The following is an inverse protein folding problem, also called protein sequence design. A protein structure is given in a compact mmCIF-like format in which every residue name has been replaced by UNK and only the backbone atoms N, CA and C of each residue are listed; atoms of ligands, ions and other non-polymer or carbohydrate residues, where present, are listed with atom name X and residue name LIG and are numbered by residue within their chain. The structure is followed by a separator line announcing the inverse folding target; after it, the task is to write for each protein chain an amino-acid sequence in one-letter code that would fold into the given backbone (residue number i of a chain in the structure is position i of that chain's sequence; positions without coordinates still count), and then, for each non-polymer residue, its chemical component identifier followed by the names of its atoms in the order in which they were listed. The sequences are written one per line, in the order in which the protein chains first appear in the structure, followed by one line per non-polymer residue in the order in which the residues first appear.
data_IF_861718832529
#
_entry.id   IF_861718832529
#
_cell.length_a   1.000
_cell.length_b   1.000
_cell.length_c   1.000
_cell.angle_alpha   90.00
_cell.angle_beta   90.00
_cell.angle_gamma   90.00
#
_symmetry.space_group_name_H-M   'P 1'
#
loop_
_entity.id
_entity.type
_entity.pdbx_description
1 polymer ?
#
# COMPACT_ATOMS: atom_id res chain seq x y z
N UNK A 1 13.14 44.10 7.61
CA UNK A 1 11.85 43.77 8.86
C UNK A 1 13.20 43.88 10.38
N UNK A 2 14.05 43.03 10.73
CA UNK A 2 14.55 43.28 11.58
C UNK A 2 14.95 44.63 12.11
N UNK A 3 15.54 45.29 10.98
CA UNK A 3 15.97 47.19 11.29
C UNK A 3 14.67 47.55 11.79
N UNK A 4 13.85 47.27 11.47
CA UNK A 4 12.29 48.09 11.82
C UNK A 4 12.15 47.79 13.26
N UNK A 5 12.21 46.64 13.45
CA UNK A 5 11.69 45.45 14.62
C UNK A 5 12.92 46.01 15.53
N UNK A 6 14.24 45.80 15.46
CA UNK A 6 15.45 46.04 16.51
C UNK A 6 16.44 46.90 15.53
N UNK A 7 16.19 47.94 15.50
CA UNK A 7 16.97 49.08 14.90
C UNK A 7 18.55 48.50 15.90
N UNK A 8 18.35 48.61 17.18
CA UNK A 8 20.13 48.90 17.95
C UNK A 8 20.57 47.28 18.02
N UNK A 9 19.61 46.04 17.47
CA UNK A 9 20.69 45.07 16.76
C UNK A 9 21.12 45.04 15.55
N UNK A 10 20.82 46.44 14.70
CA UNK A 10 21.17 46.61 13.35
C UNK A 10 22.75 47.34 13.33
N UNK A 11 22.87 48.39 14.27
CA UNK A 11 23.74 49.47 14.73
C UNK A 11 24.98 48.31 15.45
N UNK A 12 24.47 47.48 16.18
CA UNK A 12 25.50 46.81 16.48
C UNK A 12 26.72 45.70 15.49
N UNK A 13 25.60 45.24 14.65
CA UNK A 13 25.74 44.58 13.41
C UNK A 13 26.76 45.14 12.71
N UNK A 14 26.50 46.47 12.18
CA UNK A 14 27.34 47.44 11.34
C UNK A 14 28.61 47.67 12.18
N UNK A 15 28.20 47.85 13.30
CA UNK A 15 30.16 48.03 14.27
C UNK A 15 30.97 47.07 14.71
N UNK A 16 29.99 45.81 14.47
CA UNK A 16 31.15 44.87 15.40
C UNK A 16 30.86 43.69 14.31
N UNK A 17 30.26 43.18 12.94
CA UNK A 17 29.64 42.68 12.10
C UNK A 17 29.23 41.12 12.12
N UNK A 18 28.95 40.47 11.70
CA UNK A 18 28.64 38.95 12.06
C UNK A 18 29.08 38.00 11.47
N UNK A 19 29.60 37.24 12.23
CA UNK A 19 30.32 35.69 12.06
C UNK A 19 28.86 34.70 11.16
N UNK A 20 28.57 34.41 11.53
CA UNK A 20 27.15 33.24 10.68
C UNK A 20 26.17 34.15 10.00
N UNK A 21 26.16 33.91 8.58
CA UNK A 21 25.39 34.40 7.17
C UNK A 21 23.40 34.41 7.62
N UNK A 22 23.65 33.13 8.51
CA UNK A 22 22.07 32.55 8.38
C UNK A 22 22.11 31.41 10.26
N UNK A 23 21.02 31.84 10.56
CA UNK A 23 21.04 31.38 12.30
C UNK A 23 20.21 30.76 12.61
N UNK A 24 18.71 31.08 11.54
CA UNK A 24 17.14 29.70 12.13
C UNK A 24 16.73 28.89 10.91
N UNK A 25 16.45 27.94 11.74
CA UNK A 25 15.46 27.17 11.09
C UNK A 25 14.83 25.95 11.58
N UNK A 26 13.68 25.60 11.08
CA UNK A 26 12.55 24.50 12.02
C UNK A 26 13.25 23.64 11.05
N UNK A 27 13.75 22.52 12.08
CA UNK A 27 14.04 21.15 11.48
C UNK A 27 13.07 20.16 11.49
N UNK A 28 12.77 18.91 10.91
CA UNK A 28 12.36 17.89 11.47
C UNK A 28 12.83 17.49 12.54
N UNK A 29 12.15 17.32 13.44
CA UNK A 29 12.32 16.77 15.10
C UNK A 29 11.73 15.64 15.56
N UNK A 30 11.43 14.91 14.46
CA UNK A 30 10.59 13.38 14.53
C UNK A 30 11.41 12.81 15.83
N UNK A 31 12.38 12.42 16.04
CA UNK A 31 13.07 11.25 16.96
C UNK A 31 13.22 12.50 17.98
N UNK A 32 14.30 13.46 17.79
CA UNK A 32 14.40 14.53 19.05
C UNK A 32 13.21 14.35 19.56
N UNK A 33 12.27 15.43 19.36
CA UNK A 33 10.77 15.22 20.06
C UNK A 33 10.41 14.09 20.43
N UNK A 34 10.62 12.78 20.13
CA UNK A 34 10.01 11.65 21.10
C UNK A 34 10.81 11.44 22.04
N UNK A 35 12.56 11.69 22.09
CA UNK A 35 12.91 11.79 23.39
C UNK A 35 13.26 12.64 23.89
N UNK A 36 12.56 13.74 24.08
CA UNK A 36 12.75 14.59 24.90
C UNK A 36 10.96 15.17 25.42
N UNK A 37 9.89 14.32 24.77
CA UNK A 37 8.94 14.24 24.86
C UNK A 37 7.89 15.24 24.69
N UNK A 38 8.10 16.14 23.77
CA UNK A 38 7.28 16.89 23.13
C UNK A 38 6.68 17.29 21.82
N UNK A 39 6.11 18.39 21.08
CA UNK A 39 5.99 17.80 19.61
C UNK A 39 7.33 18.49 18.81
N UNK A 40 6.80 17.73 17.67
CA UNK A 40 7.84 18.19 16.69
C UNK A 40 8.15 19.31 15.79
N UNK A 41 8.70 20.44 16.56
CA UNK A 41 8.59 21.78 15.67
C UNK A 41 7.47 22.77 15.95
N UNK A 42 7.19 23.33 15.08
CA UNK A 42 5.66 23.98 14.81
C UNK A 42 4.62 23.03 14.66
N UNK A 43 4.77 22.06 14.60
CA UNK A 43 3.38 20.73 14.86
C UNK A 43 2.48 21.12 15.66
N UNK A 44 1.31 20.82 15.42
CA UNK A 44 0.29 20.75 16.72
C UNK A 44 0.07 19.12 16.82
N UNK A 45 -0.07 18.65 18.15
CA UNK A 45 -0.03 17.43 18.53
C UNK A 45 -0.56 16.61 17.52
N UNK A 46 -0.22 15.62 17.07
CA UNK A 46 -1.00 14.48 15.76
C UNK A 46 -1.93 14.14 16.74
N UNK A 47 -1.38 13.04 17.53
CA UNK A 47 -2.37 12.51 18.81
C UNK A 47 -2.19 12.34 20.07
N UNK A 48 -3.13 13.06 20.97
CA UNK A 48 -2.84 13.46 22.70
C UNK A 48 -2.29 11.71 22.87
N UNK A 49 -2.99 10.78 22.88
CA UNK A 49 -3.06 9.42 23.16
C UNK A 49 -2.97 8.32 21.59
N UNK A 50 -1.39 7.39 21.36
CA UNK A 50 -1.59 6.63 20.52
C UNK A 50 -1.24 5.11 21.16
N UNK A 51 -1.29 3.81 20.78
CA UNK A 51 -0.81 2.69 20.44
C UNK A 51 0.57 2.73 20.07
N UNK A 52 1.20 1.95 20.62
CA UNK A 52 2.62 1.60 20.05
C UNK A 52 2.86 0.05 20.21
N UNK A 53 3.52 -0.55 19.07
CA UNK A 53 3.63 -2.07 19.10
C UNK A 53 5.73 -2.27 19.96
N UNK A 54 5.65 -3.21 20.55
CA UNK A 54 6.96 -3.27 20.86
C UNK A 54 7.09 -5.09 20.52
N UNK A 55 7.98 -5.51 19.75
CA UNK A 55 8.44 -7.08 19.89
C UNK A 55 8.43 -7.75 20.55
N UNK A 56 7.56 -8.68 21.29
CA UNK A 56 7.98 -9.41 22.25
C UNK A 56 9.22 -10.28 22.36
N UNK A 57 10.19 -10.68 23.13
CA UNK A 57 11.23 -11.34 22.97
C UNK A 57 10.97 -12.53 23.48
N UNK A 58 11.03 -14.06 23.22
CA UNK A 58 10.85 -15.13 24.02
C UNK A 58 11.70 -15.51 25.36
N UNK A 59 12.63 -14.37 25.53
CA UNK A 59 13.63 -14.43 26.82
C UNK A 59 12.75 -13.21 27.92
N UNK A 60 11.97 -12.51 27.50
CA UNK A 60 11.30 -11.05 28.34
C UNK A 60 9.95 -11.57 28.97
N UNK A 61 10.17 -12.26 30.09
CA UNK A 61 9.54 -12.83 31.10
C UNK A 61 8.31 -11.41 31.40
N UNK A 62 8.41 -10.45 31.75
CA UNK A 62 7.41 -9.43 32.05
C UNK A 62 6.60 -8.80 30.90
N UNK A 63 6.96 -9.33 29.70
CA UNK A 63 5.86 -9.06 28.84
C UNK A 63 4.79 -9.39 28.67
N UNK A 64 4.05 -8.48 27.97
CA UNK A 64 2.72 -9.47 28.00
C UNK A 64 1.99 -8.73 26.44
N UNK A 65 1.88 -9.94 25.87
CA UNK A 65 1.48 -10.56 24.37
C UNK A 65 0.03 -9.88 24.12
N UNK A 66 0.02 -9.01 23.79
CA UNK A 66 -1.61 -8.04 23.06
C UNK A 66 -1.77 -8.26 22.05
N UNK A 67 -0.76 -8.61 21.12
CA UNK A 67 -0.78 -9.05 19.83
C UNK A 67 -0.15 -9.74 19.18
N UNK A 68 -0.45 -11.16 18.09
CA UNK A 68 -0.20 -12.13 17.33
C UNK A 68 -0.25 -11.46 16.07
N UNK A 69 0.95 -11.43 14.80
CA UNK A 69 0.98 -11.12 14.55
C UNK A 69 0.63 -12.35 12.93
N UNK A 70 0.48 -12.18 11.67
CA UNK A 70 0.47 -13.26 11.06
C UNK A 70 1.54 -13.89 10.59
N UNK A 71 2.71 -13.59 11.01
CA UNK A 71 3.55 -14.83 11.03
C UNK A 71 4.06 -15.35 12.47
N UNK A 72 3.38 -14.83 13.05
CA UNK A 72 3.29 -16.06 14.54
C UNK A 72 4.29 -15.10 15.25
N UNK A 73 4.79 -13.24 15.13
CA UNK A 73 5.27 -13.00 16.47
C UNK A 73 4.79 -12.32 17.37
N UNK A 74 5.30 -12.52 18.67
CA UNK A 74 4.31 -12.02 19.47
C UNK A 74 4.76 -10.02 19.47
N UNK A 75 3.84 -8.98 19.95
CA UNK A 75 3.46 -7.98 20.01
C UNK A 75 2.86 -7.74 21.54
N UNK A 76 3.65 -6.86 21.88
CA UNK A 76 3.57 -5.62 23.46
C UNK A 76 2.47 -4.60 22.60
N UNK A 77 1.24 -4.40 22.87
CA UNK A 77 0.77 -2.86 22.48
C UNK A 77 0.62 -2.24 23.65
N UNK A 78 0.69 -1.08 24.18
CA UNK A 78 0.68 0.13 25.33
C UNK A 78 0.28 1.14 24.58
N UNK A 79 -0.38 2.07 25.62
CA UNK A 79 -0.54 3.12 24.87
C UNK A 79 0.58 4.08 25.80
N UNK A 80 0.70 5.10 24.75
CA UNK A 80 1.59 6.11 24.62
C UNK A 80 0.58 7.90 24.98
N UNK A 81 1.14 8.45 25.86
CA UNK A 81 0.24 9.58 25.83
C UNK A 81 0.87 10.74 26.03
N UNK A 82 0.65 11.82 25.86
CA UNK A 82 1.69 13.37 25.27
C UNK A 82 1.55 13.67 26.79
N UNK A 83 2.58 14.28 26.66
CA UNK A 83 3.34 14.55 28.31
C UNK A 83 2.19 15.77 28.66
N UNK A 84 1.72 16.80 28.21
CA UNK A 84 0.72 17.99 28.82
C UNK A 84 -0.47 17.17 28.72
N UNK A 85 -0.66 16.21 28.19
CA UNK A 85 -1.82 15.06 28.18
C UNK A 85 -2.34 14.60 29.39
N UNK A 86 -1.02 13.79 30.07
CA UNK A 86 -0.65 13.51 31.56
C UNK A 86 -0.48 14.67 32.79
N UNK A 87 -0.03 15.99 32.41
CA UNK A 87 -0.37 17.35 32.77
C UNK A 87 -1.81 17.48 33.48
N UNK A 88 -2.22 17.45 32.30
CA UNK A 88 -4.13 17.69 31.93
C UNK A 88 -5.03 16.84 33.23
N UNK A 89 -4.40 15.56 33.26
CA UNK A 89 -4.98 14.43 34.22
C UNK A 89 -4.72 14.83 35.60
N UNK A 90 -3.36 14.93 35.74
CA UNK A 90 -2.86 15.37 37.08
C UNK A 90 -3.69 16.53 37.72
N UNK A 91 -3.30 17.51 36.97
CA UNK A 91 -4.30 19.16 37.54
C UNK A 91 -5.86 18.57 37.79
N UNK A 92 -6.67 17.70 37.25
CA UNK A 92 -7.53 17.34 37.29
C UNK A 92 -7.77 16.01 38.33
N UNK A 93 -6.49 15.92 38.87
CA UNK A 93 -6.80 14.78 40.17
C UNK A 93 -7.26 13.47 39.56
N UNK A 94 -6.50 13.22 38.67
CA UNK A 94 -6.34 11.59 38.02
C UNK A 94 -5.20 11.03 37.73
N UNK A 95 -5.13 9.70 38.36
CA UNK A 95 -3.87 9.16 38.43
C UNK A 95 -3.02 8.93 36.70
N UNK A 96 -2.59 8.99 36.09
CA UNK A 96 -2.18 8.54 34.89
C UNK A 96 -1.54 6.85 34.84
N UNK A 97 -1.44 6.51 36.06
CA UNK A 97 -0.96 4.93 36.17
C UNK A 97 -2.53 4.45 35.66
N UNK A 98 -3.31 4.79 36.28
CA UNK A 98 -4.57 4.23 36.27
C UNK A 98 -5.38 4.32 34.69
N UNK A 99 -5.19 5.47 34.45
CA UNK A 99 -5.91 5.71 33.42
C UNK A 99 -4.93 5.15 32.35
N UNK A 100 -4.00 4.98 31.55
CA UNK A 100 -3.11 3.88 31.50
C UNK A 100 -3.52 2.38 30.93
N UNK A 101 -4.67 1.87 31.78
CA UNK A 101 -5.30 0.81 32.12
C UNK A 101 -6.85 0.69 31.45
N UNK A 102 -7.33 2.26 31.21
CA UNK A 102 -8.36 1.96 30.78
C UNK A 102 -8.47 1.73 29.22
N UNK A 103 -10.24 1.09 28.53
CA UNK A 103 -10.90 0.94 27.92
C UNK A 103 -10.21 2.18 26.95
N UNK A 104 -9.94 1.56 25.66
CA UNK A 104 -9.89 2.99 24.10
C UNK A 104 -10.78 3.94 24.27
N UNK A 105 -12.60 3.35 24.60
CA UNK A 105 -13.41 4.15 24.51
C UNK A 105 -13.42 5.36 25.59
N UNK A 106 -12.77 4.89 27.07
CA UNK A 106 -12.77 5.50 28.15
C UNK A 106 -11.81 6.86 27.89
N UNK A 107 -10.90 6.18 27.57
CA UNK A 107 -9.96 7.17 27.07
C UNK A 107 -10.03 8.21 26.47
N UNK A 108 -10.70 7.93 24.98
CA UNK A 108 -11.44 8.57 23.88
C UNK A 108 -12.36 9.92 24.75
N UNK A 109 -12.93 9.24 25.61
CA UNK A 109 -14.41 10.26 26.32
C UNK A 109 -13.31 11.53 27.30
N UNK A 110 -12.21 10.74 27.68
CA UNK A 110 -11.11 11.77 28.58
C UNK A 110 -10.37 12.69 27.58
N UNK A 111 -10.17 12.34 26.07
CA UNK A 111 -9.35 13.23 25.64
C UNK A 111 -10.57 14.17 25.02
N UNK A 112 -12.08 13.93 24.98
CA UNK A 112 -12.58 14.85 24.73
C UNK A 112 -12.99 15.80 25.51
N UNK A 113 -12.46 15.27 26.89
CA UNK A 113 -12.83 16.73 28.13
C UNK A 113 -11.58 17.16 28.03
N UNK A 114 -10.57 16.93 27.60
CA UNK A 114 -9.17 17.63 27.45
C UNK A 114 -9.29 19.27 26.51
N UNK A 115 -8.27 19.71 26.94
CA UNK A 115 -8.13 20.92 25.30
C UNK A 115 -7.53 20.61 24.85
N UNK A 116 -7.27 18.91 24.31
CA UNK A 116 -6.89 18.44 22.68
C UNK A 116 -7.95 17.85 22.11
N UNK A 117 -9.22 18.10 22.73
CA UNK A 117 -10.81 17.71 22.01
C UNK A 117 -10.88 18.81 20.84
N UNK A 118 -10.89 18.64 19.35
CA UNK A 118 -10.64 19.49 18.73
C UNK A 118 -9.48 20.57 17.87
N UNK A 119 -7.98 20.03 18.91
CA UNK A 119 -7.46 20.99 18.71
C UNK A 119 -6.01 19.66 18.26
N UNK A 120 -6.02 19.16 17.86
CA UNK A 120 -4.90 18.10 17.00
C UNK A 120 -4.62 18.51 15.79
N UNK A 121 -3.76 17.68 15.52
CA UNK A 121 -3.11 17.98 13.52
C UNK A 121 -4.09 18.07 12.83
N UNK A 122 -5.22 16.99 12.92
CA UNK A 122 -6.26 16.64 12.28
C UNK A 122 -7.09 17.72 12.42
N UNK A 123 -7.58 18.30 13.47
CA UNK A 123 -8.45 19.13 13.28
C UNK A 123 -8.23 20.90 12.71
N UNK A 124 -6.99 21.35 12.72
CA UNK A 124 -6.96 22.56 12.48
C UNK A 124 -6.66 22.43 10.68
N UNK A 125 -7.88 23.16 10.54
CA UNK A 125 -7.55 23.51 9.24
C UNK A 125 -6.28 24.26 8.44
N UNK A 126 -6.08 23.42 7.05
CA UNK A 126 -5.24 23.39 6.63
C UNK A 126 -4.72 24.93 6.22
N UNK A 127 -5.77 26.05 5.83
CA UNK A 127 -5.45 27.37 5.55
C UNK A 127 -4.93 27.96 6.53
N UNK A 128 -5.18 27.93 7.60
CA UNK A 128 -4.69 28.67 8.95
C UNK A 128 -3.19 27.86 9.27
N UNK A 129 -3.12 26.50 9.16
CA UNK A 129 -1.36 26.15 8.89
C UNK A 129 -0.36 26.27 8.31
N UNK A 130 -0.83 26.90 7.15
CA UNK A 130 -0.14 27.43 6.05
C UNK A 130 -0.07 29.00 6.43
N UNK A 131 -1.19 29.76 7.24
CA UNK A 131 -0.77 31.26 7.67
C UNK A 131 -0.04 31.31 8.67
N UNK A 132 -0.17 29.82 9.36
CA UNK A 132 0.75 29.92 11.12
C UNK A 132 2.08 30.08 10.22
N UNK A 133 2.64 29.09 9.48
CA UNK A 133 3.56 28.80 8.92
C UNK A 133 4.43 30.12 8.76
N UNK A 134 3.71 31.44 7.34
CA UNK A 134 4.05 32.07 7.14
C UNK A 134 4.50 33.26 8.11
N UNK A 135 3.90 32.79 9.12
CA UNK A 135 3.64 34.03 9.96
C UNK A 135 5.06 33.71 11.05
N UNK A 136 5.43 32.92 11.21
CA UNK A 136 6.85 32.44 11.78
C UNK A 136 7.29 32.23 10.77
N UNK A 137 7.59 31.91 9.14
CA UNK A 137 8.66 31.95 8.30
C UNK A 137 9.25 33.74 7.92
N UNK A 138 8.82 34.41 8.34
CA UNK A 138 8.68 35.97 8.52
C UNK A 138 10.25 36.14 9.28
N UNK A 139 10.53 35.02 10.62
CA UNK A 139 11.77 35.34 11.49
C UNK A 139 12.83 34.46 11.35
N UNK A 140 12.50 33.21 10.24
CA UNK A 140 13.03 32.25 9.93
C UNK A 140 14.33 32.56 8.82
N UNK A 141 15.70 32.68 8.54
CA UNK A 141 16.44 33.04 7.97
C UNK A 141 16.73 31.82 6.54
N UNK A 142 16.56 30.64 7.34
CA UNK A 142 16.26 29.24 6.17
C UNK A 142 15.13 29.03 5.87
N UNK A 143 14.57 27.62 6.01
CA UNK A 143 13.45 26.89 5.80
C UNK A 143 12.58 26.45 6.69
N UNK A 144 11.04 26.37 7.19
CA UNK A 144 10.25 25.46 7.80
C UNK A 144 10.22 24.08 7.43
N UNK A 145 10.60 22.97 8.18
CA UNK A 145 10.17 21.35 7.22
C UNK A 145 8.89 21.46 8.23
N UNK A 146 7.78 21.54 7.98
CA UNK A 146 6.20 20.80 8.40
C UNK A 146 5.41 20.63 7.07
N UNK A 147 4.77 19.50 7.47
CA UNK A 147 3.56 18.73 6.77
C UNK A 147 2.19 18.80 6.86
N UNK A 148 1.95 19.51 5.74
CA UNK A 148 -0.05 19.36 5.84
C UNK A 148 -0.18 18.37 5.33
N UNK A 149 -0.20 17.20 6.55
CA UNK A 149 -1.21 16.13 6.30
C UNK A 149 -2.94 16.38 5.65
N UNK A 150 -3.36 15.78 4.77
CA UNK A 150 -4.44 15.99 4.16
C UNK A 150 -4.88 14.64 3.90
N UNK A 151 -6.39 14.51 4.04
CA UNK A 151 -7.02 12.96 3.67
C UNK A 151 -7.04 12.59 2.80
N UNK A 152 -7.42 11.16 2.26
CA UNK A 152 -6.85 10.73 1.26
C UNK A 152 -8.29 10.66 -0.21
N UNK A 153 -8.93 11.13 0.32
CA UNK A 153 -10.23 11.79 -0.77
C UNK A 153 -10.30 13.14 -1.25
N UNK A 154 -9.02 14.34 -0.79
CA UNK A 154 -9.09 15.72 -0.81
C UNK A 154 -8.54 15.63 -2.81
N UNK A 155 -9.38 16.87 -3.32
CA UNK A 155 -9.38 17.26 -4.41
C UNK A 155 -7.74 17.94 -4.73
N UNK A 156 -7.06 17.68 -5.95
CA UNK A 156 -6.46 17.97 -6.54
C UNK A 156 -6.51 19.87 -6.17
N UNK A 157 -7.38 20.04 -6.91
CA UNK A 157 -8.03 21.75 -6.26
C UNK A 157 -7.39 22.63 -5.03
N UNK A 158 -8.20 21.75 -4.15
CA UNK A 158 -7.36 21.99 -2.61
C UNK A 158 -5.94 21.97 -2.60
N UNK A 159 -5.29 21.16 -2.91
CA UNK A 159 -3.60 21.02 -2.90
C UNK A 159 -2.98 21.95 -3.70
N UNK A 160 -3.85 23.11 -4.87
CA UNK A 160 -3.31 24.25 -5.78
C UNK A 160 -3.73 25.02 -4.80
N UNK A 161 -4.70 25.06 -4.04
CA UNK A 161 -5.65 26.23 -3.40
C UNK A 161 -4.30 26.32 -2.33
N UNK A 162 -3.53 25.46 -1.86
CA UNK A 162 -2.75 25.50 -0.52
C UNK A 162 -1.60 25.70 -0.84
N UNK A 163 -1.13 25.34 -1.95
CA UNK A 163 0.36 26.20 -2.58
C UNK A 163 0.21 27.73 -3.07
N UNK A 164 -0.68 28.03 -3.27
CA UNK A 164 -0.88 29.83 -3.62
C UNK A 164 -1.05 30.17 -2.75
N UNK A 165 -2.09 29.55 -1.61
CA UNK A 165 -2.26 30.16 -0.19
C UNK A 165 -0.36 30.46 0.24
N UNK A 166 0.19 29.59 0.66
CA UNK A 166 1.73 29.34 1.06
C UNK A 166 2.33 30.14 0.58
N UNK A 167 2.65 30.64 -1.34
CA UNK A 167 3.10 31.34 -1.79
C UNK A 167 2.78 32.92 -1.20
N UNK A 168 1.16 33.35 -0.85
CA UNK A 168 0.69 34.70 -0.71
C UNK A 168 1.17 35.00 0.85
N UNK A 169 1.27 33.52 1.58
CA UNK A 169 1.81 34.21 2.81
C UNK A 169 3.51 34.19 3.42
N UNK A 170 4.39 34.39 2.10
CA UNK A 170 5.65 34.26 2.38
C UNK A 170 6.39 33.13 2.38
N UNK A 171 5.49 31.48 2.52
CA UNK A 171 6.24 30.66 3.10
C UNK A 171 7.74 30.42 1.74
N UNK A 172 8.83 29.86 2.47
CA UNK A 172 9.66 29.31 1.21
C UNK A 172 9.51 28.20 0.66
N UNK A 173 8.94 27.11 0.94
CA UNK A 173 8.50 26.25 0.54
C UNK A 173 7.06 25.51 1.80
N UNK A 174 6.76 24.40 0.63
CA UNK A 174 5.17 23.69 1.45
C UNK A 174 5.09 22.52 0.85
N UNK A 175 5.15 21.70 1.73
CA UNK A 175 5.03 20.17 1.73
C UNK A 175 3.68 19.50 2.14
N UNK A 176 3.11 18.35 1.20
CA UNK A 176 1.56 18.40 1.40
C UNK A 176 1.85 16.48 0.98
N UNK A 177 1.10 16.05 2.24
CA UNK A 177 1.16 14.63 2.63
C UNK A 177 -0.47 14.50 2.75
N UNK A 178 -0.84 13.57 1.05
CA UNK A 178 -2.23 13.03 1.17
C UNK A 178 -2.03 11.53 1.51
N UNK A 179 -3.11 11.31 3.03
CA UNK A 179 -3.12 9.70 3.73
C UNK A 179 -3.36 8.65 2.63
N UNK A 180 -2.88 7.79 2.35
CA UNK A 180 -3.27 6.78 1.51
C UNK A 180 -2.34 6.60 -0.23
N UNK A 181 -1.34 7.55 -0.04
CA UNK A 181 -0.86 8.18 -1.25
C UNK A 181 0.78 7.22 -1.14
N UNK A 182 0.69 6.56 0.10
CA UNK A 182 2.34 6.21 -0.03
C UNK A 182 1.90 5.22 1.31
N UNK A 183 2.58 3.86 1.58
CA UNK A 183 1.79 3.07 2.55
C UNK A 183 2.93 3.85 3.88
N UNK A 184 2.03 4.13 4.90
CA UNK A 184 2.02 4.85 5.27
C UNK A 184 2.96 4.01 7.12
N UNK A 185 3.55 4.95 8.29
CA UNK A 185 4.12 4.80 9.31
C UNK A 185 3.24 4.54 10.56
N UNK A 186 2.61 5.21 10.58
CA UNK A 186 1.83 5.62 11.78
C UNK A 186 0.33 5.24 11.33
N UNK A 187 -0.09 4.14 12.21
CA UNK A 187 -1.64 3.87 12.20
C UNK A 187 -2.32 4.35 13.22
N UNK A 188 -3.51 4.68 13.05
CA UNK A 188 -4.47 5.39 13.85
C UNK A 188 -5.05 4.05 14.46
N UNK A 189 -5.22 4.25 16.03
CA UNK A 189 -6.13 3.23 16.64
C UNK A 189 -7.49 2.78 16.04
N UNK A 190 -7.83 3.61 15.12
CA UNK A 190 -9.49 3.53 14.36
C UNK A 190 -9.00 2.41 13.41
N UNK A 191 -9.48 0.82 13.48
CA UNK A 191 -9.83 -0.12 12.74
C UNK A 191 -10.67 0.87 11.57
N UNK A 192 -9.66 0.90 10.38
CA UNK A 192 -10.32 1.42 9.20
C UNK A 192 -10.35 -0.12 8.62
N UNK A 193 -11.78 -0.74 8.66
CA UNK A 193 -12.17 -1.85 7.91
C UNK A 193 -10.94 -1.14 6.19
N UNK A 194 -10.05 -2.03 6.10
CA UNK A 194 -9.28 -2.34 4.82
C UNK A 194 -10.19 -3.57 4.48
N UNK A 195 -10.95 -3.52 3.34
CA UNK A 195 -11.03 -4.67 2.77
C UNK A 195 -9.68 -5.39 2.34
N UNK A 196 -9.25 -5.75 3.56
CA UNK A 196 -8.55 -7.05 3.36
C UNK A 196 -8.96 -8.41 2.53
N UNK A 197 -8.39 -8.01 1.60
CA UNK A 197 -8.81 -9.49 0.20
C UNK A 197 -8.38 -10.08 1.48
N UNK A 198 -9.96 -11.17 1.64
CA UNK A 198 -9.77 -12.82 2.48
C UNK A 198 -8.96 -13.39 1.36
N UNK A 199 -7.82 -13.54 0.76
CA UNK A 199 -7.13 -14.45 -0.17
C UNK A 199 -6.50 -14.99 0.93
N UNK A 200 -6.27 -16.49 0.95
CA UNK A 200 -5.21 -16.75 2.01
C UNK A 200 -4.00 -16.94 1.41
N UNK A 201 -2.90 -16.15 2.01
CA UNK A 201 -1.70 -16.41 1.95
C UNK A 201 -1.24 -17.60 1.97
N UNK A 202 -1.53 -18.81 2.63
CA UNK A 202 -1.43 -20.15 2.75
C UNK A 202 -1.67 -20.80 1.72
N UNK A 203 -1.25 -21.18 0.70
CA UNK A 203 -1.70 -22.43 -0.55
C UNK A 203 -1.98 -23.87 -0.01
N UNK A 204 -3.27 -23.65 -0.13
CA UNK A 204 -4.07 -25.17 0.46
C UNK A 204 -3.01 -26.10 -0.67
N UNK A 205 -3.53 -27.43 -0.56
CA UNK A 205 -2.79 -28.54 -1.09
C UNK A 205 -3.53 -29.23 -2.44
N UNK A 206 -4.80 -28.56 -2.65
CA UNK A 206 -5.14 -28.53 -3.91
C UNK A 206 -5.78 -27.35 -4.39
N UNK A 207 -5.44 -27.12 -5.67
CA UNK A 207 -6.15 -25.96 -6.19
C UNK A 207 -7.42 -26.30 -7.14
N UNK A 208 -8.69 -26.53 -7.68
CA UNK A 208 -9.41 -26.11 -8.98
C UNK A 208 -8.23 -25.99 -10.00
N UNK A 209 -7.89 -26.21 -11.37
CA UNK A 209 -7.22 -25.48 -12.19
C UNK A 209 -8.04 -25.80 -13.56
N UNK A 210 -7.60 -24.65 -14.36
CA UNK A 210 -8.24 -24.53 -16.02
C UNK A 210 -7.10 -24.37 -16.46
N UNK A 211 -6.69 -25.07 -17.97
CA UNK A 211 -5.90 -25.18 -18.95
C UNK A 211 -6.26 -23.96 -20.22
N UNK A 212 -5.73 -23.48 -20.20
CA UNK A 212 -5.68 -22.06 -21.71
C UNK A 212 -4.38 -22.36 -22.56
N UNK A 213 -4.71 -22.81 -23.80
CA UNK A 213 -3.72 -23.38 -24.68
C UNK A 213 -3.81 -21.97 -25.51
N UNK A 214 -2.64 -20.75 -26.17
CA UNK A 214 -2.48 -20.32 -26.70
C UNK A 214 -1.29 -20.49 -27.96
N UNK A 215 -1.34 -19.76 -28.87
CA UNK A 215 -0.49 -19.61 -30.01
C UNK A 215 0.07 -18.25 -29.93
N UNK A 216 1.74 -18.18 -29.95
CA UNK A 216 1.97 -17.10 -30.38
C UNK A 216 3.40 -17.02 -31.17
N UNK A 217 3.30 -16.34 -32.57
CA UNK A 217 4.01 -16.65 -33.67
C UNK A 217 3.93 -17.79 -33.81
N UNK A 218 4.65 -18.78 -34.04
CA UNK A 218 4.67 -20.28 -34.33
C UNK A 218 5.56 -21.38 -33.18
N UNK A 219 4.93 -20.73 -32.21
CA UNK A 219 4.83 -21.50 -30.61
C UNK A 219 3.61 -21.99 -30.46
N UNK A 220 3.50 -23.11 -29.57
CA UNK A 220 1.92 -23.24 -29.16
C UNK A 220 2.55 -23.04 -27.37
N UNK A 221 1.60 -22.57 -26.84
CA UNK A 221 1.85 -22.66 -25.43
C UNK A 221 0.77 -22.54 -24.41
N UNK A 222 0.84 -23.47 -23.48
CA UNK A 222 0.02 -23.66 -22.18
C UNK A 222 0.04 -22.88 -20.70
N UNK A 223 -1.05 -22.44 -20.52
CA UNK A 223 -1.28 -22.07 -18.68
C UNK A 223 -1.93 -22.76 -18.27
N UNK A 224 -1.87 -22.96 -17.16
CA UNK A 224 -2.55 -23.70 -15.61
C UNK A 224 -2.49 -22.87 -14.62
N UNK A 225 -3.81 -22.35 -15.13
CA UNK A 225 -3.93 -21.14 -13.60
C UNK A 225 -5.38 -22.19 -12.43
N UNK A 226 -4.16 -21.72 -11.82
CA UNK A 226 -5.00 -22.56 -10.07
C UNK A 226 -5.90 -21.61 -9.81
N UNK A 227 -7.10 -21.98 -9.22
CA UNK A 227 -8.28 -21.43 -8.61
C UNK A 227 -8.37 -21.45 -7.39
N UNK A 228 -8.91 -20.44 -6.70
CA UNK A 228 -9.22 -20.85 -5.34
C UNK A 228 -10.42 -20.02 -5.42
N UNK A 229 -11.48 -21.05 -4.55
CA UNK A 229 -12.74 -19.79 -4.78
C UNK A 229 -13.53 -19.66 -6.24
N UNK A 230 -12.94 -20.22 -7.43
CA UNK A 230 -13.16 -19.58 -8.92
C UNK A 230 -12.88 -18.67 -8.84
N UNK A 231 -11.49 -17.32 -7.71
CA UNK A 231 -10.69 -16.82 -8.37
C UNK A 231 -9.17 -17.44 -8.89
N UNK A 232 -8.85 -16.59 -9.53
CA UNK A 232 -7.24 -16.99 -9.84
C UNK A 232 -6.12 -16.46 -8.84
N UNK A 233 -5.52 -18.06 -8.57
CA UNK A 233 -4.55 -17.93 -7.15
C UNK A 233 -3.40 -18.00 -7.77
N UNK A 234 -3.04 -18.64 -8.65
CA UNK A 234 -1.43 -19.01 -9.06
C UNK A 234 -1.27 -19.29 -10.90
N UNK A 235 -0.35 -19.00 -11.49
CA UNK A 235 -0.40 -19.49 -12.60
C UNK A 235 1.26 -20.35 -12.73
N UNK A 236 0.78 -21.60 -13.43
CA UNK A 236 2.40 -22.07 -14.68
C UNK A 236 1.67 -22.24 -15.45
N UNK A 237 2.87 -22.15 -16.25
CA UNK A 237 2.52 -21.29 -18.19
C UNK A 237 4.13 -21.75 -18.56
N UNK A 238 4.12 -22.16 -20.14
CA UNK A 238 5.53 -22.27 -20.35
C UNK A 238 5.23 -22.67 -21.71
N UNK A 239 6.32 -22.88 -22.94
CA UNK A 239 6.35 -23.32 -24.30
C UNK A 239 6.08 -25.21 -24.35
N UNK A 240 5.47 -25.35 -25.28
CA UNK A 240 4.95 -26.69 -25.68
C UNK A 240 5.92 -27.01 -26.30
N UNK A 241 6.95 -27.37 -25.84
CA UNK A 241 8.16 -28.45 -26.29
C UNK A 241 7.85 -29.98 -26.14
N UNK A 242 8.27 -31.05 -27.07
CA UNK A 242 8.22 -32.31 -27.23
C UNK A 242 8.32 -33.35 -26.04
N UNK A 243 8.57 -33.10 -24.80
CA UNK A 243 8.46 -33.21 -23.92
C UNK A 243 7.22 -32.93 -22.92
N UNK A 244 6.63 -31.95 -23.36
CA UNK A 244 4.89 -31.37 -22.65
C UNK A 244 4.49 -32.26 -22.97
N UNK A 245 3.97 -32.53 -21.33
CA UNK A 245 2.34 -33.77 -21.28
C UNK A 245 1.74 -33.44 -22.91
N UNK A 246 1.31 -35.24 -23.01
CA UNK A 246 0.41 -35.17 -23.78
C UNK A 246 -1.25 -34.63 -23.47
N UNK A 247 -1.70 -33.91 -23.09
CA UNK A 247 -2.77 -33.33 -22.02
C UNK A 247 -3.85 -33.40 -23.63
N UNK A 248 -4.39 -34.37 -23.48
CA UNK A 248 -5.68 -34.33 -24.81
C UNK A 248 -6.34 -32.74 -24.82
N UNK A 249 -6.00 -32.32 -26.11
CA UNK A 249 -6.75 -30.93 -25.97
C UNK A 249 -8.27 -30.47 -26.11
N UNK A 250 -9.51 -31.79 -25.95
CA UNK A 250 -10.18 -31.72 -25.21
C UNK A 250 -10.31 -31.36 -23.34
N UNK A 251 -9.16 -31.79 -22.83
CA UNK A 251 -9.24 -31.31 -21.36
C UNK A 251 -8.55 -29.80 -21.07
N UNK A 252 -9.75 -29.22 -20.57
CA UNK A 252 -9.66 -27.86 -20.10
C UNK A 252 -9.81 -27.68 -18.62
N UNK A 253 -10.16 -28.85 -17.91
CA UNK A 253 -10.03 -28.78 -16.09
C UNK A 253 -9.71 -29.66 -15.55
N UNK A 254 -9.03 -29.05 -14.29
CA UNK A 254 -8.31 -29.98 -13.37
C UNK A 254 -7.98 -29.70 -12.22
N UNK A 255 -7.06 -30.40 -11.64
CA UNK A 255 -6.54 -29.57 -10.11
C UNK A 255 -5.01 -29.74 -10.06
N UNK A 256 -4.55 -28.73 -9.53
CA UNK A 256 -3.07 -29.02 -9.23
C UNK A 256 -2.58 -29.26 -7.90
N UNK A 257 -2.36 -30.04 -7.69
CA UNK A 257 -1.67 -31.09 -6.02
C UNK A 257 -0.26 -30.27 -5.99
N UNK A 258 -0.50 -29.91 -4.75
CA UNK A 258 0.86 -29.98 -4.10
C UNK A 258 1.60 -31.75 -3.59
N UNK A 259 2.92 -31.85 -3.86
CA UNK A 259 3.35 -33.37 -2.99
C UNK A 259 4.84 -32.65 -2.74
N UNK A 260 5.23 -33.86 -1.70
CA UNK A 260 6.61 -33.48 -1.56
C UNK A 260 7.18 -34.23 -1.57
N UNK A 261 8.57 -34.45 -2.23
CA UNK A 261 8.94 -35.72 -2.47
C UNK A 261 9.75 -35.90 -1.42
N UNK A 262 10.09 -37.38 -1.27
CA UNK A 262 11.38 -37.67 -0.56
C UNK A 262 12.70 -37.40 -0.06
N UNK A 263 13.24 -36.62 -0.86
CA UNK A 263 14.27 -35.56 -0.47
C UNK A 263 13.53 -33.72 0.08
N UNK A 264 12.72 -34.03 0.33
CA UNK A 264 12.14 -32.52 0.87
C UNK A 264 11.83 -31.63 0.09
N UNK A 265 11.70 -31.72 -1.20
CA UNK A 265 12.03 -30.64 -2.14
C UNK A 265 10.53 -30.78 -2.35
N UNK A 266 9.44 -29.41 -3.06
CA UNK A 266 8.13 -29.47 -3.50
C UNK A 266 7.78 -29.83 -4.77
N UNK A 267 7.05 -30.77 -5.18
CA UNK A 267 6.23 -30.63 -6.37
C UNK A 267 5.19 -30.24 -7.06
N UNK A 268 4.97 -29.70 -8.57
CA UNK A 268 3.33 -29.52 -8.53
C UNK A 268 3.12 -30.26 -9.62
N UNK A 269 1.44 -30.87 -9.54
CA UNK A 269 1.00 -32.14 -10.36
C UNK A 269 -0.16 -31.26 -10.81
N UNK A 270 -0.49 -31.75 -11.71
CA UNK A 270 -1.84 -31.75 -12.59
C UNK A 270 -2.24 -33.01 -12.54
N UNK A 271 -3.83 -33.08 -11.73
CA UNK A 271 -4.44 -34.14 -12.24
C UNK A 271 -5.72 -33.32 -12.99
N UNK A 272 -6.56 -34.80 -14.14
CA UNK A 272 -7.62 -34.47 -14.74
C UNK A 272 -8.25 -36.15 -14.85
N UNK A 273 -9.25 -35.96 -14.96
CA UNK A 273 -10.28 -36.75 -15.53
C UNK A 273 -10.36 -37.46 -16.92
N UNK A 274 -10.47 -38.74 -17.66
CA UNK A 274 -10.02 -39.24 -18.56
C UNK A 274 -11.52 -39.04 -19.45
N UNK A 275 -11.60 -39.56 -20.70
CA UNK A 275 -12.82 -39.62 -20.95
C UNK A 275 -13.10 -41.10 -20.24
N UNK A 276 -12.77 -41.54 -19.81
CA UNK A 276 -13.04 -43.17 -19.30
C UNK A 276 -13.35 -43.19 -17.95
N UNK A 277 -13.76 -41.51 -17.25
CA UNK A 277 -13.65 -41.72 -16.03
C UNK A 277 -11.92 -41.88 -14.71
N UNK A 278 -11.16 -42.10 -15.44
CA UNK A 278 -10.10 -42.31 -14.47
C UNK A 278 -9.29 -40.90 -14.07
N UNK A 279 -8.71 -41.00 -13.45
CA UNK A 279 -7.66 -40.10 -13.10
C UNK A 279 -6.09 -40.10 -13.48
N UNK A 280 -6.33 -39.12 -13.91
CA UNK A 280 -4.76 -39.14 -14.82
C UNK A 280 -3.78 -38.09 -13.70
N UNK A 281 -2.53 -38.04 -13.44
CA UNK A 281 -2.12 -37.42 -12.37
C UNK A 281 -0.41 -36.99 -13.23
N UNK A 282 -0.70 -35.88 -13.79
CA UNK A 282 0.93 -35.24 -14.44
C UNK A 282 1.76 -35.02 -13.39
N UNK A 283 2.81 -35.24 -13.24
CA UNK A 283 3.52 -34.65 -12.02
C UNK A 283 4.79 -34.06 -12.82
N UNK A 284 5.20 -33.01 -11.92
CA UNK A 284 6.89 -31.66 -11.96
C UNK A 284 5.82 -30.83 -13.20
N UNK A 285 4.77 -30.02 -12.85
CA UNK A 285 4.75 -28.76 -13.93
C UNK A 285 5.69 -27.89 -13.68
N UNK A 286 6.45 -27.84 -12.02
CA UNK A 286 7.06 -26.47 -12.08
C UNK A 286 8.81 -26.83 -13.17
N UNK A 287 9.19 -27.93 -13.25
CA UNK A 287 10.48 -28.35 -13.99
C UNK A 287 10.55 -28.49 -15.38
N UNK A 288 9.24 -28.72 -16.00
CA UNK A 288 8.90 -28.43 -17.18
C UNK A 288 8.82 -27.53 -18.07
N UNK A 289 8.74 -26.54 -17.45
CA UNK A 289 8.38 -24.95 -17.87
C UNK A 289 10.26 -24.52 -17.84
N UNK A 290 10.63 -23.98 -19.30
CA UNK A 290 12.00 -23.09 -19.04
C UNK A 290 11.94 -22.30 -17.58
N UNK A 291 13.14 -21.95 -16.87
CA UNK A 291 13.58 -21.66 -15.97
C UNK A 291 12.96 -20.20 -15.93
N UNK A 292 12.83 -19.31 -16.58
CA UNK A 292 13.12 -18.10 -17.07
C UNK A 292 11.82 -17.78 -16.57
N UNK A 293 10.91 -18.39 -17.55
CA UNK A 293 8.88 -18.09 -17.72
C UNK A 293 8.68 -18.44 -16.47
N UNK A 294 8.84 -19.56 -15.64
CA UNK A 294 8.90 -20.21 -14.77
C UNK A 294 8.69 -18.80 -13.00
N UNK A 295 9.83 -18.21 -13.61
CA UNK A 295 10.38 -17.44 -12.22
C UNK A 295 9.03 -15.77 -12.60
N UNK A 296 8.90 -15.29 -13.56
CA UNK A 296 7.51 -14.43 -14.12
C UNK A 296 5.94 -14.98 -13.67
N UNK A 297 5.99 -16.80 -13.62
CA UNK A 297 4.95 -16.84 -13.62
C UNK A 297 4.80 -17.04 -12.00
N UNK A 298 6.11 -17.31 -11.34
CA UNK A 298 6.03 -17.34 -9.76
C UNK A 298 6.02 -15.61 -9.56
N UNK A 299 6.35 -14.90 -9.96
CA UNK A 299 6.13 -13.64 -9.52
C UNK A 299 4.12 -13.73 -9.60
N UNK A 300 3.97 -13.52 -10.89
CA UNK A 300 2.59 -13.42 -10.79
C UNK A 300 1.60 -14.36 -10.08
N UNK A 301 2.15 -15.64 -9.57
CA UNK A 301 1.64 -16.12 -8.94
C UNK A 301 1.27 -15.77 -7.58
N UNK A 302 2.67 -14.92 -6.94
CA UNK A 302 2.80 -14.65 -5.64
C UNK A 302 1.72 -12.97 -5.85
N UNK A 303 1.76 -12.23 -6.75
CA UNK A 303 1.00 -10.85 -6.90
C UNK A 303 -0.65 -11.78 -6.51
N UNK A 304 -0.92 -12.52 -7.47
CA UNK A 304 -2.41 -13.02 -7.11
C UNK A 304 -2.67 -13.75 -5.69
N UNK A 305 -1.46 -14.50 -5.08
CA UNK A 305 -1.54 -14.48 -4.16
C UNK A 305 -1.83 -13.83 -2.67
N UNK A 306 -1.36 -12.50 -2.71
CA UNK A 306 -1.54 -11.37 -1.80
C UNK A 306 -2.44 -10.90 -1.67
N UNK A 307 -3.53 -11.57 -3.40
CA UNK A 307 -5.16 -11.05 -2.97
C UNK A 307 -5.05 -9.65 -4.08
N UNK A 308 -4.09 -9.41 -5.03
CA UNK A 308 -4.09 -7.92 -5.73
C UNK A 308 -5.40 -8.21 -7.39
N UNK A 309 -6.27 -7.32 -7.24
CA UNK A 309 -7.22 -7.23 -7.78
C UNK A 309 -6.73 -7.73 -9.41
N UNK A 310 -7.49 -8.68 -9.84
CA UNK A 310 -7.24 -9.46 -11.62
C UNK A 310 -6.70 -8.39 -12.60
N UNK A 311 -7.77 -7.16 -12.44
CA UNK A 311 -7.16 -6.17 -13.39
C UNK A 311 -6.10 -5.53 -13.16
N UNK A 312 -5.65 -5.21 -11.76
CA UNK A 312 -4.04 -4.69 -11.35
C UNK A 312 -2.85 -5.52 -11.60
N UNK A 313 -3.20 -6.94 -11.39
CA UNK A 313 -2.53 -8.07 -12.03
C UNK A 313 -2.25 -8.26 -13.26
N UNK A 314 -3.49 -8.12 -14.25
CA UNK A 314 -3.37 -7.77 -15.71
C UNK A 314 -2.71 -6.37 -16.16
N UNK A 315 -2.34 -5.40 -15.64
CA UNK A 315 -1.93 -3.78 -15.90
C UNK A 315 -0.62 -4.01 -15.59
N UNK A 316 -0.10 -4.66 -14.59
CA UNK A 316 1.72 -4.99 -14.15
C UNK A 316 1.87 -6.02 -15.06
N UNK A 317 1.57 -7.27 -15.63
CA UNK A 317 1.72 -7.92 -16.47
C UNK A 317 2.36 -7.26 -18.11
N UNK A 318 0.79 -6.70 -18.11
CA UNK A 318 0.83 -5.50 -19.77
C UNK A 318 2.06 -4.37 -19.66
N UNK A 319 2.62 -3.95 -18.59
CA UNK A 319 3.48 -2.69 -18.28
C UNK A 319 4.91 -3.78 -18.06
N UNK A 320 5.60 -5.02 -17.98
CA UNK A 320 6.69 -5.94 -18.35
C UNK A 320 7.27 -5.68 -19.81
N UNK A 321 8.17 -4.88 -20.06
CA UNK A 321 8.79 -4.39 -20.93
C UNK A 321 9.94 -5.49 -21.11
N UNK A 322 10.32 -6.25 -21.12
CA UNK A 322 11.50 -7.47 -21.34
C UNK A 322 12.29 -7.22 -22.50
N UNK A 323 13.71 -7.54 -22.64
CA UNK A 323 14.41 -7.39 -23.94
C UNK A 323 14.35 -8.55 -24.78
N UNK A 324 13.34 -9.41 -24.85
CA UNK A 324 13.18 -10.45 -25.58
C UNK A 324 11.62 -10.90 -25.70
N UNK A 325 12.21 -10.41 -26.77
CA UNK A 325 10.62 -10.47 -28.19
C UNK A 325 9.62 -11.84 -27.78
N UNK A 326 10.16 -13.12 -27.38
CA UNK A 326 9.70 -14.20 -27.05
C UNK A 326 9.04 -13.63 -25.58
N UNK A 327 9.49 -13.36 -24.63
CA UNK A 327 8.95 -12.52 -23.83
C UNK A 327 7.50 -11.67 -23.54
N UNK A 328 7.73 -10.69 -24.59
CA UNK A 328 6.77 -9.80 -24.99
C UNK A 328 5.42 -10.43 -25.63
N UNK A 329 5.64 -11.51 -26.07
CA UNK A 329 4.69 -11.92 -26.63
C UNK A 329 3.85 -13.21 -25.81
N UNK A 330 4.62 -13.79 -24.68
CA UNK A 330 4.24 -14.46 -23.40
C UNK A 330 3.67 -14.12 -22.47
N UNK A 331 3.86 -12.51 -22.48
CA UNK A 331 3.27 -11.59 -21.22
C UNK A 331 2.02 -11.48 -22.17
N UNK A 332 1.66 -11.15 -23.00
CA UNK A 332 0.39 -10.58 -23.98
C UNK A 332 -0.80 -11.92 -23.89
N UNK A 333 0.30 -13.37 -23.94
CA UNK A 333 -0.76 -14.65 -23.83
C UNK A 333 -1.45 -14.95 -22.60
N UNK A 334 -0.37 -14.44 -21.35
CA UNK A 334 -0.65 -14.39 -20.25
C UNK A 334 -1.87 -13.39 -19.70
N UNK A 335 -1.78 -12.10 -19.83
CA UNK A 335 -2.65 -11.01 -20.02
C UNK A 335 -4.13 -11.61 -20.35
N UNK A 336 -3.83 -12.24 -21.88
CA UNK A 336 -5.74 -12.86 -22.17
C UNK A 336 -6.05 -13.72 -21.24
N UNK A 337 -5.01 -14.72 -20.51
CA UNK A 337 -5.59 -15.91 -19.91
C UNK A 337 -6.07 -15.40 -18.49
N UNK A 338 -5.77 -14.06 -18.15
CA UNK A 338 -6.42 -13.73 -16.87
C UNK A 338 -7.77 -12.82 -16.95
N UNK A 339 -7.34 -12.01 -17.97
CA UNK A 339 -8.24 -11.37 -18.24
C UNK A 339 -9.81 -11.82 -17.97
N UNK A 340 -9.61 -12.89 -18.87
CA UNK A 340 -11.26 -13.83 -18.33
C UNK A 340 -11.84 -14.11 -16.90
N UNK A 341 -11.10 -14.04 -16.19
CA UNK A 341 -11.81 -13.62 -14.44
C UNK A 341 -11.65 -12.23 -14.39
N UNK A 342 -11.91 -11.28 -14.66
CA UNK A 342 -12.09 -9.73 -14.46
C UNK A 342 -13.67 -10.00 -14.54
N UNK A 343 -14.23 -9.56 -13.32
CA UNK A 343 -15.70 -9.66 -13.36
C UNK A 343 -16.25 -8.61 -14.25
N UNK A 344 -17.30 -8.89 -14.94
CA UNK A 344 -18.02 -8.02 -15.83
C UNK A 344 -18.72 -6.41 -14.93
N UNK A 345 -18.59 -5.50 -15.33
CA UNK A 345 -19.03 -4.25 -15.38
C UNK A 345 -17.11 -3.39 -14.30
N UNK A 346 -16.18 -4.74 -14.47
CA UNK A 346 -15.38 -3.66 -13.65
C UNK A 346 -14.67 -2.49 -14.78
N UNK A 347 -14.64 -1.59 -14.17
CA UNK A 347 -13.96 -0.25 -14.59
C UNK A 347 -12.55 -0.29 -15.15
N UNK A 348 -12.06 0.41 -15.88
CA UNK A 348 -10.90 0.22 -16.78
C UNK A 348 -10.02 1.40 -15.51
N UNK A 349 -8.79 0.73 -16.03
CA UNK A 349 -7.71 1.98 -14.89
C UNK A 349 -8.02 3.32 -15.16
N UNK A 350 -7.78 4.16 -14.07
CA UNK A 350 -7.91 5.61 -14.00
C UNK A 350 -7.24 6.45 -15.07
N UNK A 351 -7.62 6.89 -16.02
CA UNK A 351 -6.85 7.73 -17.29
C UNK A 351 -6.62 7.05 -18.47
N UNK A 352 -7.33 5.64 -18.40
CA UNK A 352 -7.67 4.50 -19.66
C UNK A 352 -8.74 5.58 -20.75
N UNK A 353 -8.32 5.78 -21.69
CA UNK A 353 -9.55 6.70 -22.61
C UNK A 353 -9.52 5.76 -23.94
N UNK A 354 -10.87 5.73 -23.97
CA UNK A 354 -11.24 4.88 -25.60
C UNK A 354 -10.92 5.40 -26.74
N UNK A 355 -9.92 4.83 -27.73
CA UNK A 355 -9.21 5.20 -28.58
C UNK A 355 -10.35 5.74 -29.66
N UNK A 356 -11.04 5.33 -29.60
CA UNK A 356 -12.39 5.88 -30.70
C UNK A 356 -13.13 7.27 -30.65
N UNK A 357 -13.80 7.27 -29.27
CA UNK A 357 -14.07 8.29 -28.45
C UNK A 357 -13.80 9.58 -27.59
N UNK A 358 -12.47 8.85 -27.17
CA UNK A 358 -11.72 9.24 -26.07
C UNK A 358 -12.10 9.46 -24.63
N UNK A 359 -13.44 8.78 -24.93
CA UNK A 359 -14.25 8.79 -23.26
C UNK A 359 -13.51 7.63 -22.23
N UNK A 360 -13.05 8.28 -20.77
CA UNK A 360 -13.21 7.49 -19.77
C UNK A 360 -14.14 6.38 -19.17
N UNK A 361 -15.45 6.24 -20.08
CA UNK A 361 -16.50 5.33 -19.54
C UNK A 361 -15.72 4.11 -20.33
N UNK A 362 -14.63 3.33 -19.77
CA UNK A 362 -14.43 2.04 -20.05
C UNK A 362 -14.74 0.76 -19.36
N UNK A 363 -14.97 -0.26 -19.44
CA UNK A 363 -15.73 -1.52 -18.50
C UNK A 363 -15.81 -3.14 -19.60
N UNK A 364 -14.73 -3.56 -18.52
CA UNK A 364 -14.64 -4.95 -18.81
C UNK A 364 -15.70 -5.79 -18.79
N UNK A 365 -16.13 -6.39 -20.18
CA UNK A 365 -17.08 -7.59 -20.19
C UNK A 365 -16.84 -8.83 -21.35
N UNK A 366 -16.49 -9.72 -20.24
CA UNK A 366 -16.59 -11.09 -21.19
C UNK A 366 -15.05 -11.16 -21.34
N UNK A 367 -14.46 -10.33 -20.40
CA UNK A 367 -12.59 -10.10 -20.93
C UNK A 367 -12.20 -9.23 -21.85
N UNK A 368 -13.33 -8.40 -22.48
CA UNK A 368 -13.06 -7.49 -23.07
C UNK A 368 -13.17 -6.12 -22.66
N UNK A 369 -12.74 -4.97 -23.12
CA UNK A 369 -12.66 -3.58 -22.89
C UNK A 369 -13.65 -2.96 -23.84
N UNK A 370 -14.55 -2.81 -22.92
CA UNK A 370 -15.99 -2.15 -23.77
C UNK A 370 -15.86 -0.76 -23.58
N UNK A 371 -16.23 0.20 -24.51
CA UNK A 371 -16.89 1.82 -24.34
C UNK A 371 -17.98 1.77 -24.08
N UNK A 372 -18.99 2.19 -23.40
CA UNK A 372 -20.22 2.57 -22.67
C UNK A 372 -20.59 3.73 -23.66
N UNK A 373 -19.81 3.95 -24.39
CA UNK A 373 -20.51 5.55 -25.09
C UNK A 373 -20.63 5.39 -26.77
N UNK A 374 -19.38 5.02 -26.61
CA UNK A 374 -19.16 4.77 -28.26
C UNK A 374 -19.57 2.80 -28.42
N UNK A 375 -19.52 2.00 -27.93
CA UNK A 375 -19.70 0.64 -28.09
C UNK A 375 -18.05 0.39 -28.63
N UNK A 376 -17.49 0.86 -28.98
CA UNK A 376 -16.25 0.61 -29.05
C UNK A 376 -15.77 -0.93 -28.17
N UNK A 377 -14.88 -2.18 -29.03
CA UNK A 377 -14.83 -3.37 -28.06
C UNK A 377 -13.57 -3.71 -28.37
N UNK A 378 -12.35 -3.34 -27.39
CA UNK A 378 -10.88 -3.88 -27.75
C UNK A 378 -10.99 -5.48 -26.98
N UNK A 379 -11.26 -6.34 -27.61
CA UNK A 379 -10.72 -7.90 -27.63
C UNK A 379 -9.31 -8.04 -27.69
N UNK A 380 -8.45 -8.73 -27.37
CA UNK A 380 -7.01 -8.75 -27.09
C UNK A 380 -6.85 -10.46 -27.50
#
# INVERSE_FOLDING_TARGET
RLAREDPGLIEEMKQHGRRNISLLTIAPTGTTSLMTQTTSGIEPVFLPVYKRRRKVNPSDKDALVTFVDEVGDSWEEYNVFHHNFLTWLKVNNMDPEEVKKFSDEDIQELVKRSPYYKATSNDVDWMQKVKMQGAIQKWVDHSISVTINLPGEVSEELVGKLYVHAWKNGCKGVTVYRDGSRAGVLVASEKKNKDTSEFPIKRPRELDAEILRFKNNDEDWIAFIGLLDGKPYEIFTGRKEEDTFPIPPKVKKGKIIKTRNEDGTKRYDFQYVDKYGYKVTMGGLSHQFNSEFWNYAKLISGVLRHGMPVVDAVNLVSSLRLDNESINTWSAGVVRALKRYIPNGTKAKPGQKCEECGSNNLIYQEGCLICTECGSSKCG
#
